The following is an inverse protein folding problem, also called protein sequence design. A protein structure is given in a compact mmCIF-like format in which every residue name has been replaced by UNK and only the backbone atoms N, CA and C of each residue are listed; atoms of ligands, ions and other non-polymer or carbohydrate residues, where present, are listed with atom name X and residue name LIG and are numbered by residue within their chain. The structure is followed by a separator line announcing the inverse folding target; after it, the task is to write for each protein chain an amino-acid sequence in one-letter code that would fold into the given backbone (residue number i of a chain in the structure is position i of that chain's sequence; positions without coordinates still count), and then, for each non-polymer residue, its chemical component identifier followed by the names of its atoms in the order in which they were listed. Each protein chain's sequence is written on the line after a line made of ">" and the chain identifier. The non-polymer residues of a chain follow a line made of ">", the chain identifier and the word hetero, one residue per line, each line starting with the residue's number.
data_IF_212933668585
#
_entry.id   IF_212933668585
#
_cell.length_a   1.000
_cell.length_b   1.000
_cell.length_c   1.000
_cell.angle_alpha   90.00
_cell.angle_beta   90.00
_cell.angle_gamma   90.00
#
_symmetry.space_group_name_H-M   'P 1'
#
loop_
_entity.id
_entity.type
_entity.pdbx_description
1 polymer ?
#
# COMPACT_ATOMS: atom_id res chain seq x y z
N UNK A 1 -3.10 27.90 -4.26
CA UNK A 1 -2.19 27.65 -4.79
C UNK A 1 -0.87 26.70 -4.78
N UNK A 2 -0.67 26.46 -2.86
CA UNK A 2 0.39 25.24 -2.52
C UNK A 2 -0.11 24.14 -2.73
N UNK A 3 -1.10 23.50 -3.41
CA UNK A 3 -1.39 21.92 -3.76
C UNK A 3 -0.71 22.47 -5.28
N UNK A 4 -0.96 23.32 -5.87
CA UNK A 4 -0.57 23.51 -7.12
C UNK A 4 1.13 23.75 -7.45
N UNK A 5 1.98 24.43 -6.76
CA UNK A 5 2.95 23.81 -6.67
C UNK A 5 4.36 22.75 -6.19
N UNK A 6 3.27 21.75 -5.62
CA UNK A 6 3.70 20.78 -4.92
C UNK A 6 3.42 19.55 -5.93
N UNK A 7 2.54 20.15 -6.76
CA UNK A 7 1.99 19.33 -7.94
C UNK A 7 2.64 19.17 -9.31
N UNK A 8 3.18 20.51 -9.83
CA UNK A 8 4.86 20.93 -10.76
C UNK A 8 5.63 20.18 -10.03
N UNK A 9 6.46 20.35 -9.15
CA UNK A 9 7.48 19.78 -8.33
C UNK A 9 7.48 18.35 -8.50
N UNK A 10 6.53 17.40 -8.22
CA UNK A 10 6.38 16.15 -8.42
C UNK A 10 6.11 15.66 -10.04
N UNK A 11 5.65 16.59 -11.33
CA UNK A 11 6.05 16.12 -11.95
C UNK A 11 7.44 16.59 -12.83
N UNK A 12 8.26 17.18 -12.72
CA UNK A 12 9.53 17.75 -12.44
C UNK A 12 10.46 16.65 -12.50
N UNK A 13 9.88 16.48 -11.01
CA UNK A 13 10.75 14.70 -10.33
C UNK A 13 10.37 13.22 -11.56
N UNK A 14 8.98 13.58 -11.92
CA UNK A 14 8.69 12.40 -12.77
C UNK A 14 9.62 12.24 -14.31
N UNK A 15 10.03 13.71 -14.70
CA UNK A 15 10.79 13.27 -16.03
C UNK A 15 12.33 12.72 -15.88
N UNK A 16 12.83 13.31 -14.57
CA UNK A 16 14.37 12.84 -14.21
C UNK A 16 14.20 11.48 -13.65
N UNK A 17 12.65 10.73 -13.19
CA UNK A 17 12.65 9.31 -12.74
C UNK A 17 13.15 8.62 -14.49
N UNK A 18 12.19 9.00 -15.56
CA UNK A 18 12.22 8.59 -16.56
C UNK A 18 13.62 7.99 -17.41
N UNK A 19 14.89 8.90 -16.59
CA UNK A 19 15.75 9.12 -17.30
C UNK A 19 16.63 7.86 -16.97
N UNK A 20 16.30 7.49 -15.23
CA UNK A 20 17.38 6.82 -14.24
C UNK A 20 16.57 5.05 -14.60
N UNK A 21 14.83 4.94 -15.16
CA UNK A 21 14.65 3.51 -15.19
C UNK A 21 15.62 2.73 -16.29
N UNK A 22 16.51 3.36 -17.18
CA UNK A 22 17.33 2.73 -18.06
C UNK A 22 18.31 1.91 -17.43
N UNK A 23 19.00 2.48 -16.44
CA UNK A 23 20.22 2.46 -15.69
C UNK A 23 19.72 1.13 -14.61
N UNK A 24 18.73 0.95 -14.23
CA UNK A 24 18.48 0.01 -13.26
C UNK A 24 17.92 -1.62 -13.34
N UNK A 25 18.66 -1.89 -14.56
CA UNK A 25 18.23 -3.51 -15.66
C UNK A 25 18.97 -4.01 -14.94
N UNK A 26 19.83 -4.17 -14.06
CA UNK A 26 20.74 -5.38 -13.47
C UNK A 26 20.36 -5.85 -12.36
N UNK A 27 19.70 -5.29 -11.83
CA UNK A 27 19.28 -5.66 -10.05
C UNK A 27 18.53 -6.55 -9.55
N UNK A 28 17.54 -6.78 -10.28
CA UNK A 28 16.30 -7.48 -9.78
C UNK A 28 16.05 -8.95 -9.08
N UNK A 29 17.24 -10.01 -9.71
CA UNK A 29 17.11 -11.30 -9.74
C UNK A 29 17.64 -11.49 -7.88
N UNK A 30 18.07 -10.90 -7.12
CA UNK A 30 18.88 -10.86 -5.53
C UNK A 30 17.66 -10.56 -4.88
N UNK A 31 16.34 -9.42 -5.06
CA UNK A 31 15.69 -8.77 -4.21
C UNK A 31 14.17 -9.78 -4.06
N UNK A 32 14.49 -10.76 -4.87
CA UNK A 32 13.22 -11.72 -4.68
C UNK A 32 13.11 -12.36 -3.31
N UNK A 33 14.25 -12.62 -2.70
CA UNK A 33 14.34 -14.24 -1.61
C UNK A 33 14.38 -13.49 -0.85
N UNK A 34 14.17 -12.01 0.15
CA UNK A 34 13.91 -11.33 1.20
C UNK A 34 12.33 -12.22 1.62
N UNK A 35 12.51 -12.60 3.22
CA UNK A 35 11.43 -12.84 3.44
C UNK A 35 10.23 -11.63 3.99
N UNK A 36 9.08 -11.44 3.20
CA UNK A 36 8.45 -9.87 3.94
C UNK A 36 7.78 -10.28 5.14
N UNK A 37 8.78 -9.29 5.68
CA UNK A 37 8.39 -8.94 7.43
C UNK A 37 7.69 -7.93 7.68
N UNK A 38 7.13 -7.20 6.90
CA UNK A 38 5.57 -6.46 6.79
C UNK A 38 4.75 -7.33 5.75
N UNK A 39 4.77 -8.64 5.81
CA UNK A 39 3.42 -8.85 4.97
C UNK A 39 2.51 -9.22 5.88
N UNK A 40 2.23 -9.87 6.95
CA UNK A 40 1.51 -9.96 7.71
C UNK A 40 1.06 -9.03 8.19
N UNK A 41 1.89 -7.72 8.58
CA UNK A 41 1.18 -6.29 8.86
C UNK A 41 0.33 -5.53 7.90
N UNK A 42 0.58 -5.96 6.64
CA UNK A 42 -0.48 -5.11 5.34
C UNK A 42 -1.61 -6.07 5.38
N UNK A 43 -1.51 -7.66 5.53
CA UNK A 43 -3.17 -8.42 6.07
C UNK A 43 -3.60 -7.53 7.06
N UNK A 44 -3.35 -7.64 8.38
CA UNK A 44 -3.27 -6.38 9.28
C UNK A 44 -4.25 -5.62 9.13
N UNK A 45 -3.69 -4.56 8.52
CA UNK A 45 -3.93 -3.13 7.84
C UNK A 45 -5.35 -3.78 6.93
N UNK A 46 -5.06 -4.75 6.10
CA UNK A 46 -6.38 -5.07 5.51
C UNK A 46 -7.64 -5.58 5.90
N UNK A 47 -7.27 -5.90 7.01
CA UNK A 47 -8.77 -6.45 8.36
C UNK A 47 -8.85 -5.28 8.52
N UNK A 48 -8.58 -4.38 9.12
CA UNK A 48 -9.02 -3.17 9.75
C UNK A 48 -9.68 -2.47 8.22
N UNK A 49 -8.79 -2.03 7.15
CA UNK A 49 -9.54 -1.50 6.34
C UNK A 49 -11.34 -2.08 5.47
N UNK A 50 -11.07 -3.62 5.81
CA UNK A 50 -12.64 -4.08 5.83
C UNK A 50 -13.26 -3.83 6.61
N UNK A 51 -12.60 -3.73 7.98
CA UNK A 51 -13.27 -3.46 9.35
C UNK A 51 -14.46 -1.79 9.07
N UNK A 52 -13.28 -1.03 8.71
CA UNK A 52 -13.84 0.38 8.23
C UNK A 52 -14.83 0.49 6.99
N UNK A 53 -14.83 -0.42 5.86
CA UNK A 53 -15.43 -0.43 5.17
C UNK A 53 -16.97 -0.92 5.31
N UNK A 54 -17.11 -1.88 6.14
CA UNK A 54 -18.18 -2.73 6.35
C UNK A 54 -18.56 -1.70 8.00
N UNK A 55 -18.16 -0.80 8.61
CA UNK A 55 -18.71 -0.14 9.43
C UNK A 55 -19.06 1.14 8.63
N UNK A 56 -18.33 1.76 7.73
CA UNK A 56 -19.34 3.18 7.14
C UNK A 56 -20.65 2.62 6.49
N UNK A 57 -20.56 1.19 5.45
CA UNK A 57 -21.78 0.69 4.89
C UNK A 57 -22.94 0.13 5.80
N UNK A 58 -22.60 -0.11 7.19
CA UNK A 58 -23.59 -0.71 8.01
C UNK A 58 -24.43 0.56 8.69
N UNK A 59 -23.84 2.01 8.65
CA UNK A 59 -23.83 3.37 9.16
C UNK A 59 -24.74 3.88 8.00
N UNK A 60 -24.56 4.08 6.47
CA UNK A 60 -25.27 4.64 5.51
C UNK A 60 -26.03 4.16 4.75
N UNK A 61 -25.99 2.70 4.74
CA UNK A 61 -26.88 1.87 3.76
C UNK A 61 -27.63 0.82 4.52
N UNK A 62 -29.03 0.36 4.18
CA UNK A 62 -30.21 -0.47 4.56
C UNK A 62 -29.18 -1.93 4.90
N UNK A 63 -29.02 -2.36 6.19
CA UNK A 63 -28.38 -3.39 6.79
C UNK A 63 -29.41 -4.54 6.00
N UNK A 64 -28.69 -5.15 5.09
CA UNK A 64 -29.09 -6.26 4.07
C UNK A 64 -28.51 -7.36 4.73
N UNK A 65 -28.92 -8.70 4.36
CA UNK A 65 -28.17 -9.86 4.45
C UNK A 65 -27.11 -10.07 3.52
N UNK A 66 -27.19 -9.26 2.49
CA UNK A 66 -26.24 -9.25 1.40
C UNK A 66 -25.12 -8.28 2.10
N UNK A 67 -25.09 -7.59 2.81
CA UNK A 67 -23.90 -6.69 3.07
C UNK A 67 -23.40 -7.81 4.25
N UNK A 68 -24.21 -7.86 5.00
CA UNK A 68 -23.49 -9.59 6.38
C UNK A 68 -22.79 -10.26 5.57
N UNK A 69 -23.46 -10.83 5.16
CA UNK A 69 -22.79 -12.02 3.79
C UNK A 69 -21.40 -12.14 3.38
N UNK A 70 -21.44 -11.14 2.64
CA UNK A 70 -19.92 -10.26 2.03
C UNK A 70 -19.17 -9.76 3.21
N UNK A 71 -19.17 -9.23 3.64
CA UNK A 71 -18.62 -8.66 5.28
C UNK A 71 -17.83 -9.98 5.87
N UNK A 72 -18.84 -10.54 6.42
CA UNK A 72 -18.43 -12.53 7.39
C UNK A 72 -17.71 -13.48 6.16
N UNK A 73 -17.70 -13.56 4.68
CA UNK A 73 -16.87 -14.08 3.95
C UNK A 73 -15.90 -13.47 3.31
N UNK A 74 -15.56 -12.21 3.93
CA UNK A 74 -14.25 -11.64 3.55
C UNK A 74 -13.88 -11.92 5.20
N UNK A 75 -14.09 -11.49 6.07
CA UNK A 75 -13.66 -11.44 7.56
C UNK A 75 -12.72 -12.42 7.88
N UNK A 76 -13.93 -13.82 7.68
CA UNK A 76 -13.15 -15.00 7.92
C UNK A 76 -11.92 -15.67 7.09
N UNK A 77 -11.93 -14.67 5.71
CA UNK A 77 -11.11 -15.33 4.38
C UNK A 77 -9.73 -14.45 4.93
N UNK A 78 -9.58 -13.53 5.32
CA UNK A 78 -8.03 -12.74 5.65
C UNK A 78 -8.29 -12.78 7.09
N UNK A 79 -9.05 -12.81 7.86
CA UNK A 79 -8.61 -14.08 9.20
C UNK A 79 -7.78 -15.32 9.23
N UNK A 80 -8.64 -16.22 8.38
CA UNK A 80 -7.57 -17.68 7.74
C UNK A 80 -6.34 -17.35 8.03
N UNK A 81 -6.46 -16.39 6.29
CA UNK A 81 -4.49 -16.27 5.63
C UNK A 81 -3.98 -15.41 6.49
N UNK A 82 -4.58 -14.83 7.82
CA UNK A 82 -3.37 -14.16 8.77
C UNK A 82 -3.18 -14.85 10.05
N UNK A 83 -3.89 -15.96 10.27
CA UNK A 83 -4.11 -17.49 11.69
C UNK A 83 -2.84 -17.89 10.70
N UNK A 84 -2.98 -18.38 9.32
CA UNK A 84 -1.92 -19.53 9.09
C UNK A 84 -0.66 -18.94 8.93
N UNK A 85 -0.69 -17.47 8.56
CA UNK A 85 0.88 -16.91 8.29
C UNK A 85 1.21 -17.04 9.61
N UNK A 86 0.63 -16.17 10.90
CA UNK A 86 1.48 -16.08 12.64
C UNK A 86 1.79 -17.98 12.90
N UNK A 87 0.70 -18.58 12.06
CA UNK A 87 1.55 -20.38 12.88
C UNK A 87 3.32 -20.53 11.49
N UNK A 88 2.72 -20.23 10.96
CA UNK A 88 4.57 -20.26 9.90
C UNK A 88 5.36 -19.22 10.99
N UNK A 89 4.75 -18.22 11.44
CA UNK A 89 5.81 -17.32 12.01
C UNK A 89 6.11 -17.79 13.14
N UNK A 90 5.24 -18.27 13.98
CA UNK A 90 5.53 -19.47 14.88
C UNK A 90 6.48 -20.95 15.12
N UNK A 91 6.67 -20.67 14.24
CA UNK A 91 7.33 -22.34 13.81
C UNK A 91 6.06 -23.31 13.70
N UNK A 92 4.61 -23.15 14.18
CA UNK A 92 3.92 -24.29 14.85
C UNK A 92 3.95 -24.94 13.20
N UNK A 93 3.82 -24.80 11.73
CA UNK A 93 3.53 -25.50 10.14
C UNK A 93 5.14 -25.78 10.21
N UNK A 94 5.47 -26.84 9.66
CA UNK A 94 6.69 -26.65 8.52
C UNK A 94 6.47 -26.24 7.48
N UNK A 95 5.38 -25.97 6.96
CA UNK A 95 4.87 -25.72 5.41
C UNK A 95 5.04 -24.24 5.31
N UNK A 96 6.04 -23.32 4.68
CA UNK A 96 5.92 -22.00 4.70
C UNK A 96 5.00 -21.60 3.49
N UNK A 97 3.62 -21.89 2.83
CA UNK A 97 2.40 -21.85 2.02
C UNK A 97 3.13 -20.28 1.43
N UNK A 98 3.87 -19.56 2.28
CA UNK A 98 4.14 -18.14 1.57
C UNK A 98 5.73 -17.76 1.25
N UNK A 99 6.32 -18.90 1.41
CA UNK A 99 7.50 -18.57 0.16
C UNK A 99 7.42 -18.82 -0.97
N UNK A 100 6.42 -19.59 -1.55
CA UNK A 100 6.02 -19.54 -3.13
C UNK A 100 5.55 -18.13 -3.08
N UNK A 101 6.75 -17.25 -4.09
CA UNK A 101 6.25 -15.88 -4.89
C UNK A 101 5.00 -15.72 -5.91
N UNK A 102 4.40 -16.64 -6.37
CA UNK A 102 3.19 -17.12 -6.52
C UNK A 102 2.30 -17.41 -6.32
N UNK A 103 2.24 -18.11 -5.13
CA UNK A 103 1.55 -18.23 -3.76
C UNK A 103 0.69 -17.14 -3.31
N UNK A 104 1.63 -16.50 -2.88
CA UNK A 104 1.70 -14.93 -1.96
C UNK A 104 0.63 -13.98 -2.95
N UNK A 105 1.57 -14.24 -4.09
CA UNK A 105 0.46 -13.11 -5.27
C UNK A 105 -0.73 -13.67 -5.30
N UNK A 106 -0.97 -15.09 -5.66
CA UNK A 106 -2.45 -15.24 -5.39
C UNK A 106 -2.93 -14.72 -4.78
N UNK A 107 -2.82 -15.06 -3.63
CA UNK A 107 -3.58 -14.67 -2.28
C UNK A 107 -3.75 -13.28 -1.87
N UNK A 108 -2.59 -12.42 -1.89
CA UNK A 108 -2.84 -11.08 -2.22
C UNK A 108 -3.84 -10.72 -3.50
N UNK A 109 -4.11 -11.11 -4.33
CA UNK A 109 -4.77 -10.67 -5.80
C UNK A 109 -6.10 -10.57 -5.34
N UNK A 110 -6.17 -12.43 -4.91
CA UNK A 110 -7.55 -12.83 -4.57
C UNK A 110 -8.40 -11.43 -3.08
N UNK A 111 -7.47 -11.73 -2.38
CA UNK A 111 -7.65 -10.78 -1.15
C UNK A 111 -8.27 -9.28 -1.36
N UNK A 112 -7.46 -8.83 -2.38
CA UNK A 112 -8.09 -7.26 -3.00
C UNK A 112 -9.30 -7.67 -4.06
N UNK A 113 -9.53 -8.24 -4.53
CA UNK A 113 -10.99 -8.88 -5.28
C UNK A 113 -11.74 -8.28 -4.66
N UNK A 114 -11.35 -9.88 -3.25
CA UNK A 114 -12.58 -9.99 -2.32
C UNK A 114 -13.37 -8.32 -1.43
N UNK A 115 -12.17 -7.81 -0.91
CA UNK A 115 -12.41 -6.28 -0.01
C UNK A 115 -13.04 -5.44 -1.27
N UNK A 116 -12.73 -5.40 -2.70
CA UNK A 116 -12.89 -5.03 -3.57
C UNK A 116 -14.31 -5.15 -4.16
N UNK A 117 -15.22 -6.57 -4.07
CA UNK A 117 -16.27 -7.31 -4.20
C UNK A 117 -17.39 -6.43 -2.91
N UNK A 118 -16.97 -6.66 -1.27
CA UNK A 118 -17.58 -5.90 0.19
C UNK A 118 -17.83 -4.36 -0.68
N UNK A 119 -16.88 -3.58 -1.57
CA UNK A 119 -16.88 -2.08 -1.65
C UNK A 119 -17.84 -1.91 -2.99
N UNK A 120 -17.90 -2.40 -3.74
CA UNK A 120 -19.13 -3.11 -5.11
C UNK A 120 -20.27 -3.20 -5.06
N UNK A 121 -20.48 -4.60 -4.45
CA UNK A 121 -21.78 -5.07 -4.47
C UNK A 121 -22.76 -4.86 -3.94
N UNK A 122 -22.81 -3.79 -2.89
CA UNK A 122 -23.43 -2.80 -1.93
C UNK A 122 -23.88 -1.94 -2.84
N UNK A 123 -22.84 -0.95 -3.26
CA UNK A 123 -22.94 0.29 -4.14
C UNK A 123 -24.43 -0.48 -5.34
N UNK A 124 -24.09 -1.40 -5.67
CA UNK A 124 -24.51 -2.11 -6.93
C UNK A 124 -26.31 -2.67 -6.35
N UNK A 125 -26.46 -2.80 -5.18
CA UNK A 125 -27.46 -3.15 -4.41
C UNK A 125 -28.31 -2.06 -3.96
N UNK A 126 -28.01 -0.80 -3.68
CA UNK A 126 -28.37 0.03 -3.61
C UNK A 126 -29.37 0.80 -4.34
N UNK A 127 -30.92 1.05 -4.01
CA UNK A 127 -32.08 1.31 -5.02
C UNK A 127 -31.40 2.71 -5.23
N UNK A 128 -31.93 3.55 -6.34
CA UNK A 128 -32.00 4.71 -7.15
C UNK A 128 -33.52 5.02 -6.64
N UNK A 129 -34.09 6.30 -6.24
CA UNK A 129 -35.54 6.95 -6.35
C UNK A 129 -35.78 6.74 -8.27
N UNK A 130 -36.53 6.26 -8.98
CA UNK A 130 -36.77 6.48 -10.07
C UNK A 130 -37.36 7.48 -10.52
N UNK A 131 -38.21 8.31 -9.72
CA UNK A 131 -38.88 9.53 -9.79
C UNK A 131 -37.95 10.98 -8.89
N UNK A 132 -37.39 11.99 -9.25
CA UNK A 132 -36.83 12.84 -7.98
C UNK A 132 -38.05 13.81 -7.77
N UNK A 133 -38.55 13.23 -6.52
CA UNK A 133 -39.12 13.82 -5.30
C UNK A 133 -38.82 15.53 -5.35
N UNK A 134 -39.84 16.88 -5.71
CA UNK A 134 -39.71 18.02 -5.58
C UNK A 134 -39.52 17.96 -4.45
N UNK A 135 -38.49 19.74 -3.81
CA UNK A 135 -38.09 19.50 -2.26
C UNK A 135 -39.02 19.95 -1.42
N UNK A 136 -40.52 20.43 -1.95
CA UNK A 136 -41.35 20.37 -0.77
C UNK A 136 -42.22 19.14 -0.61
N UNK A 137 -42.25 17.90 -0.87
CA UNK A 137 -42.70 16.32 -0.70
C UNK A 137 -41.87 16.54 0.37
N UNK A 138 -42.64 16.68 1.63
CA UNK A 138 -42.69 15.09 2.91
C UNK A 138 -42.60 13.97 2.55
N UNK A 139 -41.51 13.73 1.97
CA UNK A 139 -41.25 12.07 1.24
C UNK A 139 -41.00 11.45 2.52
N UNK A 140 -41.94 10.89 2.61
CA UNK A 140 -41.86 9.63 4.46
C UNK A 140 -40.54 9.01 4.59
N UNK A 141 -39.89 9.14 5.26
CA UNK A 141 -38.37 8.59 5.65
C UNK A 141 -38.51 7.10 5.89
N UNK A 142 -39.72 5.99 5.12
CA UNK A 142 -39.85 4.91 5.38
C UNK A 142 -39.28 3.97 4.88
N UNK A 143 -38.79 4.27 3.54
CA UNK A 143 -37.78 3.36 2.72
C UNK A 143 -36.45 3.00 2.95
N UNK A 144 -36.20 2.64 4.07
CA UNK A 144 -34.55 2.01 4.61
C UNK A 144 -33.59 1.74 3.21
N UNK A 145 -34.17 1.52 1.94
CA UNK A 145 -33.23 1.10 0.52
C UNK A 145 -32.64 2.15 0.12
N UNK A 146 -33.27 2.91 0.53
CA UNK A 146 -32.77 4.38 -0.40
C UNK A 146 -31.28 4.82 -0.71
N UNK A 147 -30.18 5.13 -1.39
CA UNK A 147 -29.05 5.28 -1.25
C UNK A 147 -29.04 6.93 -1.20
N UNK A 148 -28.14 7.83 -0.36
CA UNK A 148 -28.62 9.10 0.65
C UNK A 148 -27.81 10.37 -0.33
N UNK A 149 -26.91 9.47 -1.03
CA UNK A 149 -25.99 10.81 -1.61
C UNK A 149 -25.06 10.17 -2.43
N UNK A 150 -25.03 10.61 -3.57
CA UNK A 150 -23.83 10.16 -4.56
C UNK A 150 -21.85 10.46 -3.64
N UNK A 151 -22.11 11.16 -3.19
CA UNK A 151 -20.92 11.09 -2.57
C UNK A 151 -20.32 9.83 -1.71
N UNK A 152 -21.19 8.94 -1.65
CA UNK A 152 -21.04 7.84 -0.78
C UNK A 152 -20.33 6.68 -2.07
N UNK A 153 -20.50 6.82 -3.13
CA UNK A 153 -19.97 6.41 -4.40
C UNK A 153 -18.16 6.48 -4.59
N UNK A 154 -18.41 7.71 -3.99
CA UNK A 154 -17.32 8.04 -4.44
C UNK A 154 -16.00 8.14 -3.30
N UNK A 155 -16.29 7.94 -1.36
CA UNK A 155 -16.18 7.33 -0.43
C UNK A 155 -15.53 5.53 -0.91
N UNK A 156 -16.70 5.13 -1.42
CA UNK A 156 -16.23 3.56 -1.40
C UNK A 156 -15.29 3.66 -2.55
N UNK A 157 -14.86 3.97 -3.69
CA UNK A 157 -13.71 4.37 -4.60
C UNK A 157 -12.66 4.62 -3.76
N UNK A 158 -12.51 5.44 -2.97
CA UNK A 158 -11.47 5.69 -1.84
C UNK A 158 -11.15 4.78 -1.51
N UNK A 159 -11.67 3.60 -0.57
CA UNK A 159 -11.66 2.99 0.43
C UNK A 159 -11.40 1.81 -0.53
N UNK A 160 -11.52 1.70 -2.00
CA UNK A 160 -11.35 0.65 -2.44
C UNK A 160 -9.99 0.20 -3.11
N UNK A 161 -9.60 1.78 -3.22
CA UNK A 161 -8.15 1.76 -3.91
C UNK A 161 -7.14 1.61 -2.88
N UNK A 162 -7.86 1.98 -1.51
CA UNK A 162 -6.47 2.06 -0.57
C UNK A 162 -6.32 0.36 0.37
N UNK A 163 -7.14 -0.65 -0.20
CA UNK A 163 -7.00 -1.96 -0.75
C UNK A 163 -5.43 -2.55 -1.09
N UNK A 164 -5.90 -1.54 -2.45
CA UNK A 164 -4.07 -2.21 -3.24
C UNK A 164 -2.90 -0.98 -3.00
N UNK A 165 -3.50 0.21 -2.21
CA UNK A 165 -2.22 0.48 -1.39
C UNK A 165 -1.47 0.26 -0.44
N UNK A 166 -2.40 -0.81 0.01
CA UNK A 166 -1.59 -1.15 1.55
C UNK A 166 -0.81 -2.69 1.31
N UNK A 167 -0.82 -2.97 0.06
CA UNK A 167 0.03 -4.03 -0.24
C UNK A 167 1.34 -3.70 -1.40
N UNK A 168 2.19 -3.35 0.09
CA UNK A 168 3.64 -2.55 -1.13
C UNK A 168 4.39 -3.73 -1.83
N UNK A 169 4.43 -4.69 -1.90
CA UNK A 169 5.25 -5.76 -2.46
C UNK A 169 4.54 -6.27 -3.98
N UNK A 170 3.60 -5.58 -4.07
CA UNK A 170 2.93 -5.88 -5.38
C UNK A 170 3.50 -5.87 -6.35
N UNK A 171 3.70 -5.90 -7.56
CA UNK A 171 4.96 -5.73 -8.88
C UNK A 171 4.30 -4.32 -9.76
N UNK A 172 4.62 -3.45 -9.48
CA UNK A 172 3.85 -2.09 -10.24
C UNK A 172 3.19 -2.26 -11.42
N UNK A 173 3.34 -3.59 -12.23
CA UNK A 173 2.45 -3.90 -13.46
C UNK A 173 1.06 -4.34 -13.37
N UNK A 174 1.31 -5.39 -11.80
CA UNK A 174 -0.27 -6.07 -11.93
C UNK A 174 -0.96 -4.74 -11.21
N UNK A 175 -0.26 -4.10 -10.23
CA UNK A 175 -0.63 -3.16 -8.89
C UNK A 175 -1.54 -2.11 -10.01
N UNK A 176 -1.11 -1.29 -11.02
CA UNK A 176 -1.77 -0.54 -12.26
C UNK A 176 -3.20 -1.33 -12.62
N UNK A 177 -2.62 -2.73 -13.33
CA UNK A 177 -3.71 -3.33 -14.07
C UNK A 177 -5.01 -3.34 -13.09
N UNK A 178 -4.43 -3.68 -11.51
CA UNK A 178 -5.72 -3.46 -11.01
C UNK A 178 -6.51 -2.70 -10.32
N UNK A 179 -5.79 -1.61 -10.75
CA UNK A 179 -6.28 0.25 -10.10
C UNK A 179 -7.50 0.56 -11.22
N UNK A 180 -6.66 0.09 -12.66
CA UNK A 180 -7.25 0.85 -13.99
C UNK A 180 -8.59 0.05 -14.31
N UNK A 181 -8.62 -1.46 -13.91
CA UNK A 181 -10.11 -2.71 -14.22
C UNK A 181 -10.80 -2.07 -13.46
N UNK A 182 -10.54 -1.60 -11.80
CA UNK A 182 -11.68 -1.03 -10.83
C UNK A 182 -11.55 0.54 -11.57
N UNK A 183 -11.22 1.20 -12.04
CA UNK A 183 -11.65 2.15 -12.24
C UNK A 183 -12.28 2.43 -13.41
N UNK A 184 -12.46 1.67 -14.15
CA UNK A 184 -13.45 1.06 -15.49
C UNK A 184 -14.65 0.57 -14.67
N UNK A 185 -14.82 -0.07 -13.94
CA UNK A 185 -16.11 -0.71 -13.61
C UNK A 185 -16.85 0.46 -12.37
N UNK A 186 -15.94 0.88 -11.82
CA UNK A 186 -16.42 2.39 -11.13
C UNK A 186 -16.86 3.64 -12.23
N UNK A 187 -16.06 4.13 -13.24
CA UNK A 187 -16.63 4.49 -14.13
C UNK A 187 -18.02 4.22 -15.01
N UNK A 188 -18.09 2.90 -15.39
CA UNK A 188 -19.36 2.42 -15.77
C UNK A 188 -20.75 2.41 -14.71
N UNK A 189 -20.23 1.88 -13.65
CA UNK A 189 -21.28 2.09 -12.67
C UNK A 189 -21.73 3.59 -12.76
N UNK A 190 -21.01 4.19 -12.49
CA UNK A 190 -21.65 5.77 -12.52
C UNK A 190 -22.18 6.35 -13.76
N UNK A 191 -21.77 6.06 -15.07
CA UNK A 191 -22.25 6.59 -16.32
C UNK A 191 -23.15 5.65 -16.60
N UNK A 192 -23.67 4.28 -16.50
CA UNK A 192 -24.87 3.45 -17.01
C UNK A 192 -26.13 3.19 -15.93
N UNK A 193 -25.41 2.95 -14.52
CA UNK A 193 -26.11 2.76 -13.40
C UNK A 193 -26.94 4.02 -12.57
N UNK A 194 -25.94 4.69 -12.52
CA UNK A 194 -26.08 5.97 -11.48
C UNK A 194 -26.14 7.04 -11.90
N UNK A 195 -26.65 7.57 -12.76
CA UNK A 195 -26.26 8.66 -13.51
C UNK A 195 -27.85 9.09 -13.15
N UNK A 196 -28.80 9.14 -13.30
CA UNK A 196 -30.10 9.65 -12.61
C UNK A 196 -29.87 9.91 -11.21
N UNK A 197 -29.36 9.45 -10.37
CA UNK A 197 -28.89 9.74 -8.66
C UNK A 197 -28.34 10.96 -9.42
N UNK A 198 -27.09 11.44 -9.88
CA UNK A 198 -26.49 12.59 -10.28
C UNK A 198 -27.02 13.36 -10.60
N UNK A 199 -27.90 13.88 -11.37
CA UNK A 199 -28.55 14.19 -12.10
C UNK A 199 -29.95 15.13 -11.31
N UNK A 200 -30.39 13.85 -9.98
CA UNK A 200 -31.19 14.45 -9.61
C UNK A 200 -30.40 14.96 -8.41
N UNK A 201 -29.55 14.92 -7.59
CA UNK A 201 -28.26 15.36 -6.90
C UNK A 201 -27.92 16.85 -7.36
N UNK A 202 -27.73 17.24 -8.45
CA UNK A 202 -27.65 18.91 -9.63
C UNK A 202 -28.48 19.10 -9.50
N UNK A 203 -29.39 18.81 -9.77
CA UNK A 203 -31.03 19.93 -9.84
C UNK A 203 -31.32 19.89 -8.03
N UNK A 204 -31.23 19.13 -7.76
CA UNK A 204 -31.37 19.41 -6.15
C UNK A 204 -30.56 20.55 -5.55
N UNK A 205 -29.36 20.57 -5.59
CA UNK A 205 -28.33 21.28 -5.11
C UNK A 205 -27.91 22.75 -6.35
N UNK A 206 -28.56 22.65 -7.08
CA UNK A 206 -28.09 23.48 -8.49
C UNK A 206 -27.09 23.94 -8.80
N UNK A 207 -26.99 22.62 -8.94
CA UNK A 207 -25.28 22.76 -9.34
C UNK A 207 -24.84 23.27 -10.61
N UNK A 208 -23.44 24.15 -10.57
CA UNK A 208 -23.23 24.92 -11.52
C UNK A 208 -22.43 23.37 -13.25
N UNK A 209 -21.82 22.69 -12.25
CA UNK A 209 -20.96 21.90 -12.88
C UNK A 209 -21.61 20.40 -12.21
N UNK A 210 -21.67 19.34 -13.36
CA UNK A 210 -22.48 17.77 -12.99
C UNK A 210 -21.43 17.31 -11.82
N UNK A 211 -22.49 16.53 -11.07
CA UNK A 211 -21.42 16.13 -9.95
C UNK A 211 -21.04 14.50 -10.46
N UNK A 212 -21.63 14.00 -11.49
CA UNK A 212 -21.19 12.94 -12.31
C UNK A 212 -19.42 13.05 -12.92
N UNK A 213 -19.26 14.05 -13.92
CA UNK A 213 -18.05 14.71 -14.21
C UNK A 213 -16.83 14.83 -12.85
N UNK A 214 -17.88 15.56 -12.11
CA UNK A 214 -16.60 15.96 -10.84
C UNK A 214 -16.35 14.34 -10.13
N UNK A 215 -16.88 13.41 -9.97
CA UNK A 215 -16.82 12.21 -8.96
C UNK A 215 -15.93 11.38 -10.19
N UNK A 216 -16.03 11.20 -11.81
CA UNK A 216 -15.42 10.71 -12.70
C UNK A 216 -13.74 11.53 -12.09
N UNK A 217 -13.86 12.98 -12.22
CA UNK A 217 -12.43 13.46 -11.58
C UNK A 217 -11.83 13.35 -10.97
N UNK A 218 -12.50 13.14 -9.49
CA UNK A 218 -11.56 12.11 -8.26
C UNK A 218 -11.74 11.16 -8.14
N UNK A 219 -12.04 9.69 -9.10
CA UNK A 219 -11.36 8.48 -9.26
C UNK A 219 -10.22 8.56 -9.81
N UNK A 220 -10.20 9.40 -11.00
CA UNK A 220 -8.87 9.14 -12.25
C UNK A 220 -7.43 9.91 -10.94
N UNK A 221 -8.18 11.33 -10.57
CA UNK A 221 -7.12 11.70 -9.79
C UNK A 221 -6.59 10.83 -8.47
N UNK A 222 -7.60 10.42 -8.05
CA UNK A 222 -7.19 9.11 -6.92
C UNK A 222 -6.62 7.69 -7.60
N UNK A 223 -6.71 7.46 -8.33
CA UNK A 223 -5.97 6.64 -9.31
C UNK A 223 -4.54 7.06 -9.56
N UNK A 224 -4.51 8.07 -9.87
CA UNK A 224 -3.30 8.59 -10.03
C UNK A 224 -2.28 9.07 -9.18
N UNK A 225 -3.06 9.21 -7.39
CA UNK A 225 -2.17 8.84 -6.76
C UNK A 225 -2.03 7.70 -5.70
N UNK A 226 -2.41 6.56 -6.26
CA UNK A 226 -2.15 5.52 -5.40
C UNK A 226 -1.05 4.76 -6.21
N UNK A 227 -1.31 5.22 -7.74
CA UNK A 227 -0.18 4.34 -8.78
C UNK A 227 1.06 5.30 -8.40
N UNK A 228 1.35 6.72 -8.43
CA UNK A 228 2.37 7.16 -7.97
C UNK A 228 2.64 6.83 -7.12
N UNK A 229 1.92 6.89 -5.76
CA UNK A 229 2.73 6.26 -4.37
C UNK A 229 3.02 4.90 -4.63
N UNK A 230 2.01 3.75 -4.90
CA UNK A 230 2.90 2.57 -5.47
C UNK A 230 3.93 2.83 -5.67
N UNK A 231 4.80 3.39 -6.89
CA UNK A 231 5.42 3.55 -7.65
C UNK A 231 7.01 4.27 -7.32
N UNK A 232 6.41 5.37 -6.40
CA UNK A 232 7.40 5.68 -4.91
C UNK A 232 7.66 4.57 -4.58
N UNK A 233 6.92 4.32 -3.25
CA UNK A 233 7.04 2.75 -2.60
C UNK A 233 8.33 1.76 -3.05
N UNK A 234 8.08 1.52 -4.23
CA UNK A 234 8.97 0.58 -4.90
C UNK A 234 10.47 0.79 -5.23
N UNK A 235 10.00 2.15 -5.87
CA UNK A 235 11.64 2.87 -5.36
C UNK A 235 12.41 3.37 -4.44
N UNK A 236 11.96 3.46 -3.09
CA UNK A 236 12.14 3.39 -1.94
C UNK A 236 13.11 2.51 -1.44
N UNK A 237 12.00 1.22 -2.07
CA UNK A 237 12.63 -0.04 -1.21
C UNK A 237 13.62 -0.33 -2.02
N UNK A 238 13.60 0.10 -3.74
CA UNK A 238 15.07 -0.40 -4.27
C UNK A 238 16.22 0.35 -3.75
N UNK A 239 16.22 1.45 -3.65
CA UNK A 239 17.23 2.20 -2.77
C UNK A 239 17.91 1.73 -1.69
N UNK A 240 17.09 1.68 -1.11
CA UNK A 240 17.51 0.81 0.90
C UNK A 240 17.86 -0.13 -0.04
N UNK A 241 17.40 -1.48 -0.66
CA UNK A 241 18.28 -2.67 -0.75
C UNK A 241 20.05 -2.07 -1.58
N UNK A 242 19.77 -1.06 -2.54
CA UNK A 242 21.30 -0.73 -3.08
C UNK A 242 22.11 -0.32 -1.61
N UNK A 243 21.94 0.84 -0.73
CA UNK A 243 22.67 0.92 0.36
C UNK A 243 22.86 -0.59 1.50
N UNK A 244 22.14 -1.16 1.52
CA UNK A 244 22.47 -2.56 2.05
C UNK A 244 23.57 -3.00 1.34
N UNK A 245 23.51 -3.51 -0.06
CA UNK A 245 24.78 -3.82 -0.51
C UNK A 245 26.00 -3.16 -0.66
N UNK A 246 25.81 -1.81 -0.88
CA UNK A 246 27.08 -0.62 -0.33
C UNK A 246 27.50 -1.15 0.72
N UNK A 247 26.63 -0.87 1.76
CA UNK A 247 27.14 -0.51 3.32
C UNK A 247 28.06 -2.02 3.45
N UNK A 248 27.60 -3.10 3.05
CA UNK A 248 27.91 -4.87 3.39
C UNK A 248 28.85 -4.74 2.15
N UNK A 249 29.79 -4.09 1.49
CA UNK A 249 30.76 -3.84 0.89
C UNK A 249 31.71 -3.14 1.58
N UNK A 250 31.66 -2.08 1.60
CA UNK A 250 32.39 -0.92 2.77
C UNK A 250 32.94 -1.57 4.01
N UNK A 251 32.25 -2.30 4.53
CA UNK A 251 32.21 -2.96 5.98
C UNK A 251 33.27 -4.58 5.45
N UNK A 252 32.94 -5.00 4.70
CA UNK A 252 33.93 -6.33 3.96
C UNK A 252 35.47 -5.34 3.76
N UNK A 253 35.11 -4.63 3.04
CA UNK A 253 37.01 -3.94 2.74
C UNK A 253 37.26 -3.39 4.15
N UNK A 254 37.09 -2.85 5.34
CA UNK A 254 37.20 -2.19 6.14
C UNK A 254 37.74 -3.37 7.05
N UNK A 255 36.68 -5.05 7.06
CA UNK A 255 37.38 -5.96 7.52
C UNK A 255 38.50 -6.48 6.89
N UNK A 256 38.94 -6.46 5.97
CA UNK A 256 40.09 -6.80 4.99
C UNK A 256 41.27 -6.31 5.31
N UNK A 257 41.28 -4.74 5.32
CA UNK A 257 41.90 -3.90 5.40
C UNK A 257 42.82 -4.09 7.03
N UNK A 258 41.98 -4.09 8.11
CA UNK A 258 41.93 -4.51 9.16
C UNK A 258 42.54 -5.76 9.11
N UNK A 259 42.55 -6.94 8.93
CA UNK A 259 43.15 -8.10 8.47
C UNK A 259 44.95 -7.83 7.98
N UNK A 260 44.76 -7.28 6.86
CA UNK A 260 46.23 -7.24 6.37
C UNK A 260 46.99 -6.60 6.92
N UNK A 261 46.66 -5.13 7.60
CA UNK A 261 47.24 -4.48 8.85
C UNK A 261 47.55 -5.03 10.12
N UNK A 262 46.78 -5.89 10.35
CA UNK A 262 47.10 -6.71 11.58
C UNK A 262 48.16 -7.39 11.10
N UNK A 263 48.05 -8.14 9.88
CA UNK A 263 49.40 -9.17 9.44
C UNK A 263 50.54 -8.64 9.50
N UNK A 264 50.73 -7.03 9.58
CA UNK A 264 51.73 -7.05 8.75
C UNK A 264 52.41 -6.32 9.73
N UNK A 265 52.06 -5.62 10.43
CA UNK A 265 52.27 -5.36 12.17
C UNK A 265 52.69 -6.76 12.93
N UNK A 266 52.19 -7.93 13.27
CA UNK A 266 52.75 -9.07 13.35
C UNK A 266 53.91 -9.33 13.05
N UNK A 267 54.54 -8.76 11.75
CA UNK A 267 55.58 -9.43 11.15
C UNK A 267 56.88 -8.69 11.62
N UNK A 268 56.51 -6.96 11.53
CA UNK A 268 57.24 -6.10 12.27
C UNK A 268 57.98 -6.18 14.00
N UNK A 269 56.89 -6.70 14.87
CA UNK A 269 56.89 -6.56 16.05
C UNK A 269 56.99 -7.64 16.54
N UNK A 270 58.09 -7.87 17.93
CA UNK A 270 58.03 -9.06 18.34
C UNK A 270 56.11 -9.34 19.35
N UNK A 271 56.35 -10.49 19.01
CA UNK A 271 54.57 -11.14 19.82
C UNK A 271 54.29 -10.31 21.05
N UNK A 272 55.47 -10.20 22.10
CA UNK A 272 54.80 -9.39 23.29
C UNK A 272 54.12 -8.21 23.36
N UNK A 273 55.17 -7.48 22.08
CA UNK A 273 54.22 -5.92 22.04
C UNK A 273 53.57 -5.79 21.14
N UNK A 274 53.32 -6.26 19.92
CA UNK A 274 52.10 -6.29 19.09
C UNK A 274 50.92 -6.30 19.89
N UNK A 275 50.97 -7.36 20.92
CA UNK A 275 49.35 -7.77 21.48
C UNK A 275 49.09 -6.60 22.37
N UNK A 276 50.10 -5.86 23.38
CA UNK A 276 49.62 -4.82 23.85
C UNK A 276 49.12 -3.63 23.07
N UNK A 277 49.67 -3.54 21.95
CA UNK A 277 49.54 -2.19 21.16
C UNK A 277 48.09 -2.12 20.53
N UNK A 278 47.95 -3.49 19.99
CA UNK A 278 46.13 -3.70 19.65
C UNK A 278 45.56 -3.56 20.06
N UNK A 279 45.32 -3.50 21.34
CA UNK A 279 44.55 -3.85 22.19
C UNK A 279 43.93 -3.17 22.86
N UNK A 280 44.73 -1.63 22.95
CA UNK A 280 44.47 -0.23 23.36
C UNK A 280 43.83 0.00 21.79
N UNK A 281 44.35 0.23 20.95
CA UNK A 281 43.64 0.59 19.62
C UNK A 281 42.29 0.19 19.39
N UNK A 282 42.38 -0.99 19.67
CA UNK A 282 40.72 -1.82 19.24
C UNK A 282 40.05 -1.31 20.19
N UNK A 283 40.55 -1.03 21.38
CA UNK A 283 39.80 -0.61 23.14
C UNK A 283 39.26 1.17 22.38
N UNK A 284 40.30 1.98 21.93
CA UNK A 284 39.79 3.40 21.33
C UNK A 284 38.96 3.14 20.00
N UNK A 285 39.13 2.31 19.10
CA UNK A 285 38.45 2.88 17.95
C UNK A 285 36.71 2.16 17.77
N UNK A 286 36.44 0.95 19.09
CA UNK A 286 35.71 1.07 19.71
C UNK A 286 34.67 2.06 20.60
N UNK A 287 35.86 2.72 21.24
CA UNK A 287 35.09 3.82 22.01
C UNK A 287 34.34 5.21 21.00
N UNK A 288 35.16 4.81 19.77
CA UNK A 288 35.36 5.82 18.65
C UNK A 288 33.57 5.69 18.07
N UNK A 289 33.63 4.43 17.44
CA UNK A 289 32.74 3.86 16.81
C UNK A 289 31.41 3.85 17.52
N UNK A 290 31.49 3.45 18.91
CA UNK A 290 30.22 3.72 19.98
C UNK A 290 29.57 5.01 19.98
N UNK A 291 30.72 5.62 20.26
CA UNK A 291 29.89 7.03 19.82
C UNK A 291 29.92 7.44 18.59
N UNK A 292 29.78 7.43 17.56
CA UNK A 292 29.21 7.50 16.11
C UNK A 292 28.08 6.77 16.22
N UNK A 293 27.86 5.57 16.71
CA UNK A 293 26.46 5.33 16.94
C UNK A 293 25.79 5.33 17.82
N UNK A 294 25.61 5.79 18.48
CA UNK A 294 24.77 6.91 19.39
C UNK A 294 24.85 8.43 18.46
N UNK A 295 25.39 8.53 18.19
CA UNK A 295 25.65 10.09 17.64
C UNK A 295 24.00 10.10 16.60
N UNK A 296 24.21 8.62 15.53
CA UNK A 296 23.27 8.13 14.36
C UNK A 296 21.77 7.75 14.90
N UNK A 297 21.61 7.52 16.53
CA UNK A 297 20.79 7.04 17.01
C UNK A 297 19.72 7.92 17.78
N UNK A 298 20.27 9.30 17.68
CA UNK A 298 20.01 10.57 18.70
C UNK A 298 19.82 11.89 18.02
N UNK A 299 19.67 11.52 16.12
CA UNK A 299 19.27 12.30 15.20
C UNK A 299 18.30 12.34 14.55
#
# INVERSE_FOLDING_TARGET
>A
MVLWSAWSHSVLKLVVVWRKDYLSRSVPLRYQGDIDVGYSTSLACSLILLLLIGGLQAAILPRTIILLLLFLTAFIWISVVLMLLLAVRLQWIIWDISQSFVLRLAITIFTIILIYTVAQVNVFTCRYETECPPVNATAGWADHRLCPLPHYVAISCCLGYLSVAIFLRLPTLIKCSLLLLMAVIYIMLIQISHVHIFDCYDKRVSAVVPTHVLSVVYIVMFLLAVAIHGRQVEWTARLDFLWKIQANEEKKDMDALQHSNKRILCNLLPAHIASHFLDNQFRSNMISSKFISCLIHYS
#
